data_IF_104930954197
#
_entry.id   IF_104930954197
#
_cell.length_a   1.000
_cell.length_b   1.000
_cell.length_c   1.000
_cell.angle_alpha   90.00
_cell.angle_beta   90.00
_cell.angle_gamma   90.00
#
_symmetry.space_group_name_H-M   'P 1'
#
loop_
_entity.id
_entity.type
_entity.pdbx_description
1 polymer ?
#
# COMPACT_ATOMS: atom_id res chain seq x y z
N UNK A 1 -8.15 5.29 -42.98
CA UNK A 1 -6.73 4.66 -42.37
C UNK A 1 -7.28 3.75 -40.93
N UNK A 2 -6.97 2.54 -40.95
CA UNK A 2 -7.77 1.72 -40.14
C UNK A 2 -6.38 1.47 -39.33
N UNK A 3 -6.23 2.20 -38.16
CA UNK A 3 -5.42 2.17 -36.93
C UNK A 3 -5.28 0.24 -37.07
N UNK A 4 -3.94 -0.12 -36.98
CA UNK A 4 -4.14 -1.61 -36.83
C UNK A 4 -4.00 -1.65 -35.27
N UNK A 5 -5.12 -2.23 -34.26
CA UNK A 5 -4.55 -2.50 -33.04
C UNK A 5 -3.60 -3.33 -32.95
N UNK A 6 -2.37 -2.59 -32.23
CA UNK A 6 -1.00 -3.07 -31.84
C UNK A 6 -1.48 -3.65 -31.20
N UNK A 7 -1.20 -5.09 -30.99
CA UNK A 7 -1.72 -6.14 -29.72
C UNK A 7 -0.71 -5.75 -28.43
N UNK A 8 -1.25 -5.95 -27.04
CA UNK A 8 -0.36 -4.89 -26.36
C UNK A 8 1.09 -6.34 -26.06
N UNK A 9 2.08 -5.86 -25.72
CA UNK A 9 3.66 -6.90 -25.16
C UNK A 9 3.81 -7.73 -24.67
N UNK A 10 2.70 -8.02 -23.99
CA UNK A 10 2.19 -9.01 -23.12
C UNK A 10 1.24 -9.89 -23.27
N UNK A 11 0.02 -9.54 -24.29
CA UNK A 11 -0.64 -10.31 -24.70
C UNK A 11 -2.21 -10.74 -23.39
N UNK A 12 -1.47 -9.83 -22.24
CA UNK A 12 -2.59 -9.60 -21.03
C UNK A 12 -3.52 -9.17 -22.03
N UNK A 13 -4.79 -9.75 -21.96
CA UNK A 13 -6.01 -9.04 -22.24
C UNK A 13 -6.10 -8.05 -21.52
N UNK A 14 -6.20 -6.99 -22.19
CA UNK A 14 -7.23 -5.40 -21.75
C UNK A 14 -8.56 -5.87 -21.79
N UNK A 15 -8.78 -6.23 -20.05
CA UNK A 15 -9.75 -6.54 -19.35
C UNK A 15 -10.70 -5.30 -20.59
N UNK A 16 -11.84 -5.31 -21.25
CA UNK A 16 -12.31 -4.60 -22.02
C UNK A 16 -13.01 -3.47 -20.33
N UNK A 17 -12.56 -2.42 -20.55
CA UNK A 17 -12.70 -1.34 -19.54
C UNK A 17 -14.34 -0.79 -19.25
N UNK A 18 -15.31 -2.25 -19.53
CA UNK A 18 -16.38 -1.69 -18.82
C UNK A 18 -16.80 -1.95 -17.60
N UNK A 19 -16.48 0.03 -17.52
CA UNK A 19 -17.13 0.65 -16.13
C UNK A 19 -16.98 0.10 -14.81
N UNK A 20 -15.97 -0.90 -14.73
CA UNK A 20 -15.51 -1.85 -12.91
C UNK A 20 -14.87 0.18 -12.21
N UNK A 21 -15.87 0.12 -11.07
CA UNK A 21 -15.63 1.05 -10.34
C UNK A 21 -15.04 -0.07 -9.18
N UNK A 22 -13.55 0.30 -8.85
CA UNK A 22 -12.85 -0.09 -7.11
C UNK A 22 -13.39 0.58 -6.28
N UNK A 23 -13.46 0.24 -5.16
CA UNK A 23 -13.06 0.94 -3.80
C UNK A 23 -12.18 0.00 -2.84
N UNK A 24 -11.62 0.44 -1.96
CA UNK A 24 -10.84 0.19 -0.93
C UNK A 24 -11.54 0.53 0.70
N UNK A 25 -10.96 -1.33 1.18
CA UNK A 25 -12.01 -1.41 2.83
C UNK A 25 -10.70 -1.39 3.56
N UNK A 26 -10.39 -0.50 4.52
CA UNK A 26 -9.56 -1.31 5.77
C UNK A 26 -10.25 -1.88 6.57
N UNK A 27 -9.75 -3.49 6.35
CA UNK A 27 -10.88 -4.24 7.20
C UNK A 27 -10.17 -5.10 8.42
N UNK A 28 -8.75 -4.99 8.91
CA UNK A 28 -8.00 -4.94 9.63
C UNK A 28 -7.59 -3.94 10.06
N UNK A 29 -7.17 -2.74 10.86
CA UNK A 29 -6.65 -1.67 10.91
C UNK A 29 -5.30 -1.76 11.90
N UNK A 30 -4.19 -1.27 11.81
CA UNK A 30 -3.29 -1.21 12.73
C UNK A 30 -3.57 -0.57 13.87
N UNK A 31 -3.22 -0.95 15.12
CA UNK A 31 -3.30 -0.66 16.29
C UNK A 31 -2.15 -0.06 16.88
N UNK A 32 -1.04 -1.04 17.15
CA UNK A 32 0.13 -0.43 17.65
C UNK A 32 1.20 -0.52 16.69
N UNK A 33 2.49 -0.48 17.20
CA UNK A 33 3.99 -1.12 17.27
C UNK A 33 4.82 -0.50 17.78
N UNK A 34 5.92 -1.22 17.75
CA UNK A 34 7.18 -0.70 18.70
C UNK A 34 8.37 -0.05 17.03
N UNK A 35 8.72 1.44 18.19
CA UNK A 35 9.61 1.61 17.42
C UNK A 35 10.84 1.03 16.77
N UNK A 36 11.45 0.92 15.98
CA UNK A 36 12.74 -0.21 15.06
C UNK A 36 13.90 0.91 15.73
N UNK A 37 13.50 2.33 15.41
CA UNK A 37 14.92 2.86 16.16
C UNK A 37 15.92 2.89 14.20
N UNK A 38 17.02 3.33 14.61
CA UNK A 38 18.25 3.25 13.64
C UNK A 38 18.89 2.44 12.93
N UNK A 39 18.75 1.25 13.92
CA UNK A 39 19.30 -0.06 14.01
C UNK A 39 18.84 -1.11 13.27
N UNK A 40 19.27 -2.20 12.76
CA UNK A 40 18.84 -3.04 11.57
C UNK A 40 18.38 -4.69 13.15
N UNK A 41 18.78 -4.13 14.05
CA UNK A 41 18.56 -5.55 14.98
C UNK A 41 17.23 -6.03 15.91
N UNK A 42 15.84 -4.87 16.09
CA UNK A 42 14.96 -4.93 16.78
C UNK A 42 13.95 -4.62 15.89
N UNK A 43 13.44 -5.86 14.53
CA UNK A 43 12.46 -4.92 14.11
C UNK A 43 11.55 -5.90 14.58
N UNK A 44 10.17 -5.41 14.85
CA UNK A 44 8.85 -5.42 15.12
C UNK A 44 7.97 -4.72 13.79
N UNK A 45 6.99 -5.78 13.93
CA UNK A 45 5.81 -5.16 12.90
C UNK A 45 4.85 -5.29 13.50
N UNK A 46 4.30 -3.96 12.74
CA UNK A 46 2.94 -3.33 13.20
C UNK A 46 2.26 -4.62 13.75
N UNK A 47 1.04 -4.41 14.93
CA UNK A 47 0.13 -5.29 15.10
C UNK A 47 -1.04 -4.83 16.01
N UNK A 48 -1.97 -5.83 15.12
CA UNK A 48 -2.30 -6.36 14.04
C UNK A 48 -1.79 -6.06 12.80
N UNK A 49 -1.66 -6.90 11.73
CA UNK A 49 -1.15 -5.90 10.22
C UNK A 49 -2.29 -5.69 9.49
N UNK A 50 -2.10 -4.61 8.79
CA UNK A 50 -3.49 -4.23 7.98
C UNK A 50 -3.46 -5.24 7.20
N UNK A 51 -4.50 -4.94 7.25
CA UNK A 51 -5.50 -6.06 5.78
C UNK A 51 -6.38 -4.78 5.18
N UNK A 52 -6.68 -4.82 3.83
CA UNK A 52 -7.26 -4.12 2.90
C UNK A 52 -8.10 -5.13 2.27
N UNK A 53 -9.36 -4.71 1.93
CA UNK A 53 -10.15 -5.63 0.86
C UNK A 53 -10.22 -4.53 -0.42
N UNK A 54 -10.36 -5.74 -1.14
CA UNK A 54 -10.53 -4.18 -2.42
C UNK A 54 -12.13 -5.22 -3.14
N UNK A 55 -12.80 -4.20 -3.19
CA UNK A 55 -14.65 -4.01 -3.83
C UNK A 55 -14.30 -3.50 -5.15
N UNK A 56 -15.15 -4.52 -5.71
CA UNK A 56 -14.89 -3.93 -7.86
C UNK A 56 -17.23 -4.03 -7.96
N UNK A 57 -17.47 -2.81 -8.06
CA UNK A 57 -18.84 -2.66 -8.84
C UNK A 57 -18.99 -2.29 -10.12
N UNK A 58 -19.55 -2.97 -11.03
CA UNK A 58 -19.74 -2.45 -12.19
C UNK A 58 -20.73 -1.24 -12.49
N UNK A 59 -20.83 -0.27 -13.61
CA UNK A 59 -21.73 0.93 -14.07
C UNK A 59 -22.93 0.94 -12.99
N UNK A 60 -23.53 -0.26 -13.18
CA UNK A 60 -25.54 -0.41 -12.65
C UNK A 60 -24.89 -0.31 -10.48
N UNK A 61 -23.45 -0.36 -10.52
CA UNK A 61 -23.46 -0.54 -9.00
C UNK A 61 -23.57 -1.99 -7.74
N UNK A 62 -23.39 -2.77 -9.13
CA UNK A 62 -23.50 -3.96 -8.85
C UNK A 62 -21.91 -4.67 -8.43
N UNK A 63 -22.18 -5.97 -7.50
CA UNK A 63 -20.89 -6.08 -6.81
C UNK A 63 -20.33 -6.81 -8.11
N UNK A 64 -19.06 -6.90 -8.44
CA UNK A 64 -18.44 -7.71 -9.20
C UNK A 64 -17.34 -8.57 -8.11
N UNK A 65 -17.45 -10.41 -8.82
CA UNK A 65 -17.04 -11.39 -8.07
C UNK A 65 -15.45 -10.98 -9.01
N UNK A 66 -14.31 -10.60 -8.32
CA UNK A 66 -12.79 -10.72 -8.67
C UNK A 66 -12.90 -12.03 -9.18
N UNK A 67 -11.97 -12.53 -10.21
CA UNK A 67 -11.33 -13.44 -9.74
C UNK A 67 -9.46 -13.46 -10.10
N UNK A 68 -8.99 -14.97 -9.30
CA UNK A 68 -7.19 -14.80 -9.62
C UNK A 68 -6.73 -14.30 -10.73
N UNK A 69 -7.41 -14.60 -12.15
CA UNK A 69 -7.36 -13.92 -13.48
C UNK A 69 -7.24 -12.58 -13.35
N UNK A 70 -8.08 -12.11 -13.30
CA UNK A 70 -8.37 -11.14 -12.81
C UNK A 70 -7.43 -9.38 -12.03
N UNK A 71 -6.93 -10.37 -11.09
CA UNK A 71 -6.08 -9.58 -10.34
C UNK A 71 -4.13 -9.91 -10.90
N UNK A 72 -4.00 -10.88 -11.43
CA UNK A 72 -2.68 -10.84 -11.44
C UNK A 72 -1.52 -9.92 -11.29
N UNK A 73 -2.30 -8.29 -11.79
CA UNK A 73 -1.50 -7.62 -11.61
C UNK A 73 -1.49 -6.24 -11.19
N UNK A 74 -2.51 -6.32 -10.18
CA UNK A 74 -2.98 -5.38 -8.97
C UNK A 74 -1.89 -5.78 -8.00
N UNK A 75 -2.22 -4.31 -7.28
CA UNK A 75 -0.87 -4.26 -6.36
C UNK A 75 -1.46 -3.05 -5.37
N UNK A 76 -1.24 -3.03 -4.04
CA UNK A 76 -1.02 -2.30 -3.17
C UNK A 76 0.03 -1.46 -2.26
N UNK A 77 0.25 -0.53 -2.57
CA UNK A 77 1.31 0.64 -2.02
C UNK A 77 0.91 1.14 -0.85
N UNK A 78 1.29 0.99 0.40
CA UNK A 78 1.27 1.55 1.91
C UNK A 78 2.45 2.28 2.26
N UNK A 79 2.21 3.58 2.49
CA UNK A 79 2.75 4.54 2.88
C UNK A 79 2.15 5.05 4.52
N UNK A 80 3.91 5.73 4.73
CA UNK A 80 3.46 6.32 6.61
C UNK A 80 3.10 7.74 6.51
N UNK A 81 1.79 8.28 6.95
CA UNK A 81 1.34 9.57 7.67
C UNK A 81 1.44 10.30 8.28
N UNK A 82 1.52 11.42 8.52
CA UNK A 82 1.02 11.79 10.10
C UNK A 82 -0.41 11.58 10.28
N UNK A 83 -0.56 11.87 11.76
CA UNK A 83 -1.95 11.77 12.19
C UNK A 83 -3.27 12.38 11.75
N UNK A 84 -2.84 13.36 10.94
CA UNK A 84 -3.47 14.12 10.53
C UNK A 84 -3.99 13.91 8.98
N UNK A 85 -3.45 12.61 8.06
CA UNK A 85 -2.97 12.80 6.94
C UNK A 85 -2.57 14.18 5.79
N UNK A 86 -1.74 14.55 6.68
CA UNK A 86 -1.19 16.31 5.75
C UNK A 86 -0.13 15.56 5.35
N UNK A 87 1.09 15.38 6.11
CA UNK A 87 2.29 14.65 6.10
C UNK A 87 3.00 13.80 5.34
N UNK A 88 3.18 13.44 4.51
CA UNK A 88 4.14 11.89 4.25
C UNK A 88 5.47 11.40 5.28
N UNK A 89 5.06 11.28 6.08
CA UNK A 89 6.09 10.27 7.05
C UNK A 89 6.62 9.31 6.70
N UNK A 90 7.04 8.76 5.46
CA UNK A 90 7.61 7.44 4.89
C UNK A 90 8.87 7.73 4.98
N UNK A 91 9.70 9.10 4.84
CA UNK A 91 11.25 9.07 4.92
C UNK A 91 11.52 9.90 6.19
N UNK A 92 12.45 10.17 6.82
CA UNK A 92 13.12 10.46 7.93
C UNK A 92 13.86 10.93 8.00
N UNK A 93 14.91 11.87 8.74
CA UNK A 93 16.30 12.29 8.84
C UNK A 93 16.48 11.66 9.81
N UNK A 94 18.27 10.37 9.78
CA UNK A 94 18.59 10.12 11.09
C UNK A 94 19.33 11.03 11.96
N UNK A 95 18.86 11.27 12.97
CA UNK A 95 19.52 12.12 13.87
C UNK A 95 20.93 12.32 14.20
N UNK A 96 21.63 11.27 14.09
CA UNK A 96 23.24 11.23 14.44
C UNK A 96 23.43 11.99 13.00
N UNK A 97 23.23 12.41 12.01
CA UNK A 97 23.14 12.52 10.95
C UNK A 97 23.38 14.31 11.04
N UNK A 98 22.54 15.13 11.80
CA UNK A 98 22.66 16.11 12.55
C UNK A 98 23.28 16.87 13.19
N UNK A 99 24.48 16.60 13.32
CA UNK A 99 25.72 17.12 13.80
C UNK A 99 25.90 18.58 13.39
N UNK A 100 26.05 19.46 14.08
CA UNK A 100 26.64 20.91 13.42
C UNK A 100 27.98 20.63 13.21
N UNK A 101 28.72 20.13 13.20
CA UNK A 101 30.33 20.44 13.05
C UNK A 101 30.97 19.86 12.07
N UNK A 102 29.86 18.65 11.36
CA UNK A 102 30.88 18.83 9.49
C UNK A 102 29.42 19.04 8.50
N UNK A 103 30.26 19.46 7.76
CA UNK A 103 29.48 19.87 6.50
C UNK A 103 29.04 18.42 5.48
N UNK A 104 28.72 17.38 6.35
CA UNK A 104 27.90 16.37 5.66
C UNK A 104 26.14 16.35 5.39
N UNK A 105 25.65 16.60 4.76
CA UNK A 105 24.45 16.71 4.24
C UNK A 105 23.40 15.79 5.27
N UNK A 106 22.25 15.92 5.87
CA UNK A 106 21.43 15.26 6.66
C UNK A 106 21.45 13.75 5.69
N UNK A 107 21.17 12.69 6.17
CA UNK A 107 20.84 11.18 5.80
C UNK A 107 19.35 11.12 6.08
N UNK A 108 18.92 10.93 4.95
CA UNK A 108 17.78 10.40 4.66
C UNK A 108 17.62 9.33 4.78
N UNK A 109 16.39 8.32 5.25
CA UNK A 109 16.34 7.48 5.26
C UNK A 109 14.52 6.84 5.04
N UNK A 110 14.26 5.73 4.70
CA UNK A 110 12.60 5.33 4.78
C UNK A 110 12.45 5.13 6.28
N UNK A 111 11.29 5.66 6.56
CA UNK A 111 10.86 5.06 8.17
C UNK A 111 9.95 4.20 8.47
N UNK A 112 9.21 3.91 7.26
CA UNK A 112 8.10 2.49 6.91
C UNK A 112 9.33 1.68 6.52
N UNK A 113 9.45 0.67 7.02
CA UNK A 113 10.37 -0.31 6.54
C UNK A 113 9.60 -1.89 6.21
N UNK A 114 10.63 -2.99 5.63
CA UNK A 114 9.38 -4.15 5.09
C UNK A 114 9.03 -3.70 3.88
N UNK A 115 7.88 -4.97 3.82
CA UNK A 115 7.25 -4.84 2.66
C UNK A 115 5.57 -3.74 2.80
N UNK A 116 6.34 -2.84 1.93
CA UNK A 116 5.42 -1.93 1.54
C UNK A 116 4.64 -2.06 0.27
N UNK A 117 4.82 -3.15 -0.15
CA UNK A 117 3.77 -3.30 -1.06
C UNK A 117 3.24 -4.90 -1.43
N UNK A 118 2.05 -4.77 -1.64
CA UNK A 118 1.19 -6.33 -0.91
C UNK A 118 0.53 -6.54 -2.80
N UNK A 119 0.94 -7.87 -2.89
CA UNK A 119 -0.02 -8.44 -3.96
C UNK A 119 -1.50 -8.58 -3.95
N UNK A 120 -2.56 -8.85 -4.79
CA UNK A 120 -3.88 -9.10 -4.40
C UNK A 120 -3.99 -10.86 -3.94
N UNK A 121 -4.58 -11.13 -3.03
CA UNK A 121 -4.73 -12.42 -2.22
C UNK A 121 -6.52 -12.67 -2.26
N UNK A 122 -6.63 -13.46 -2.72
CA UNK A 122 -8.12 -14.39 -3.29
C UNK A 122 -8.20 -15.08 -1.86
N UNK A 123 -8.84 -14.90 -0.94
CA UNK A 123 -9.26 -15.29 0.60
C UNK A 123 -10.89 -15.22 0.30
N UNK A 124 -10.84 -16.14 2.02
CA UNK A 124 -11.80 -16.00 2.52
C UNK A 124 -11.79 -15.14 3.83
N UNK A 125 -13.17 -14.42 4.06
CA UNK A 125 -13.22 -14.04 5.47
C UNK A 125 -13.76 -14.89 6.31
N UNK A 126 -13.91 -14.17 7.88
CA UNK A 126 -14.29 -14.89 8.72
C UNK A 126 -15.68 -15.30 8.60
N UNK A 127 -16.76 -15.15 7.94
CA UNK A 127 -17.88 -15.24 7.20
C UNK A 127 -17.85 -16.07 6.44
N UNK A 128 -16.73 -16.82 5.73
CA UNK A 128 -16.44 -17.85 4.78
C UNK A 128 -17.04 -16.93 3.35
N UNK A 129 -16.90 -16.04 3.54
CA UNK A 129 -17.47 -14.93 1.86
C UNK A 129 -15.98 -15.12 0.80
N UNK A 130 -15.94 -14.93 -0.04
CA UNK A 130 -14.39 -15.24 -1.02
C UNK A 130 -14.36 -13.41 -0.74
N UNK A 131 -13.34 -13.03 -1.44
CA UNK A 131 -12.51 -11.91 -1.64
C UNK A 131 -11.33 -11.45 -1.88
N UNK A 132 -10.84 -10.52 -2.41
CA UNK A 132 -9.60 -10.03 -3.05
C UNK A 132 -8.77 -9.08 -1.77
N UNK A 133 -8.43 -9.19 -1.57
CA UNK A 133 -7.11 -8.84 -0.08
C UNK A 133 -5.70 -8.39 -0.32
N UNK A 134 -5.59 -7.20 0.17
CA UNK A 134 -3.89 -6.81 0.33
C UNK A 134 -3.75 -7.34 1.76
N UNK A 135 -2.54 -7.74 2.38
CA UNK A 135 -1.91 -8.37 3.09
C UNK A 135 -0.51 -7.44 3.42
N UNK A 136 -0.65 -6.55 4.34
CA UNK A 136 0.81 -6.26 4.70
C UNK A 136 1.02 -6.31 6.41
N UNK A 137 1.88 -7.57 5.85
CA UNK A 137 1.91 -8.69 7.65
C UNK A 137 3.55 -7.98 7.95
N UNK A 138 4.33 -7.41 7.04
CA UNK A 138 5.87 -6.67 6.97
C UNK A 138 6.04 -5.81 6.95
N UNK A 139 5.35 -4.63 8.12
CA UNK A 139 5.47 -3.42 7.99
C UNK A 139 6.35 -2.81 9.16
N UNK A 140 6.85 -2.22 9.46
CA UNK A 140 7.67 -1.61 10.85
C UNK A 140 8.02 -0.34 10.94
N UNK A 141 7.75 0.61 11.57
CA UNK A 141 8.23 2.05 11.57
C UNK A 141 9.52 2.12 12.54
N UNK A 142 10.36 3.15 11.97
CA UNK A 142 11.56 3.21 12.74
C UNK A 142 11.41 4.70 14.05
N UNK A 143 10.60 5.68 13.65
CA UNK A 143 10.53 6.50 14.52
C UNK A 143 9.24 6.34 15.43
N UNK A 144 9.27 6.99 16.89
CA UNK A 144 7.58 6.76 17.68
C UNK A 144 7.03 8.40 16.90
N UNK A 145 5.79 7.40 17.89
CA UNK A 145 4.53 8.72 17.27
C UNK A 145 3.61 8.38 17.12
N UNK A 146 2.16 8.87 16.83
CA UNK A 146 1.10 8.53 16.11
C UNK A 146 1.07 8.94 14.41
N UNK A 147 0.66 8.01 13.48
CA UNK A 147 0.66 7.69 12.52
C UNK A 147 -1.14 7.02 11.73
N UNK A 148 -1.15 7.37 10.59
CA UNK A 148 -1.59 6.79 9.48
C UNK A 148 -0.92 6.23 8.60
N UNK A 149 -1.39 4.72 7.94
CA UNK A 149 -1.27 3.66 6.79
C UNK A 149 -2.07 4.57 5.69
N UNK A 150 -1.30 4.95 4.47
CA UNK A 150 -2.09 5.43 3.12
C UNK A 150 -1.77 4.03 2.50
N UNK A 151 -2.72 3.47 1.93
CA UNK A 151 -3.71 2.32 1.11
C UNK A 151 -3.52 2.76 -0.29
N UNK A 152 -2.77 2.48 -1.43
CA UNK A 152 -2.68 3.25 -2.52
C UNK A 152 -3.02 1.92 -3.83
N UNK A 153 -3.83 1.75 -4.05
CA UNK A 153 -4.15 0.46 -5.19
C UNK A 153 -3.95 0.81 -6.51
N UNK A 154 -3.35 0.33 -7.14
CA UNK A 154 -3.08 0.44 -8.65
C UNK A 154 -3.24 -1.13 -9.43
N UNK A 155 -4.05 -1.14 -10.69
CA UNK A 155 -3.60 -2.01 -11.84
C UNK A 155 -2.91 -1.93 -12.89
N UNK A 156 -1.49 -2.56 -12.83
CA UNK A 156 -0.66 -2.28 -13.83
C UNK A 156 -1.13 -2.93 -15.14
N UNK A 157 -2.52 -3.87 -15.19
CA UNK A 157 -3.35 -4.01 -16.73
C UNK A 157 -3.77 -2.98 -17.23
N UNK A 158 -4.05 -1.93 -16.60
CA UNK A 158 -4.95 -0.79 -16.95
C UNK A 158 -3.78 0.55 -17.40
N UNK A 159 -2.74 0.16 -17.60
CA UNK A 159 -1.83 1.35 -18.26
C UNK A 159 -1.83 1.69 -19.54
N UNK A 160 -1.55 2.57 -20.33
CA UNK A 160 -1.03 3.07 -21.29
C UNK A 160 0.18 2.25 -21.89
N UNK A 161 -0.22 0.94 -22.94
CA UNK A 161 0.92 0.59 -23.45
C UNK A 161 2.17 0.87 -23.70
N UNK A 162 2.20 1.91 -24.24
CA UNK A 162 3.32 2.92 -25.22
C UNK A 162 4.25 3.46 -23.87
N UNK A 163 3.73 4.04 -22.54
CA UNK A 163 4.53 4.55 -21.85
C UNK A 163 4.67 3.52 -20.74
N UNK A 164 4.14 2.28 -20.78
CA UNK A 164 4.68 1.56 -19.65
C UNK A 164 3.75 1.92 -18.28
N UNK A 165 2.94 3.75 -17.80
CA UNK A 165 2.32 4.25 -17.28
C UNK A 165 0.79 3.59 -17.02
N UNK A 166 0.83 3.10 -15.56
CA UNK A 166 -0.65 3.17 -14.98
C UNK A 166 -0.93 4.66 -14.15
N UNK A 167 -1.79 4.26 -13.42
CA UNK A 167 -2.87 5.81 -12.52
C UNK A 167 -3.36 5.09 -11.39
N UNK A 168 -2.83 5.62 -10.16
CA UNK A 168 -3.97 5.09 -8.90
C UNK A 168 -5.18 4.89 -9.14
N UNK A 169 -5.54 4.04 -9.16
CA UNK A 169 -6.94 3.28 -9.09
C UNK A 169 -7.52 3.92 -7.87
N UNK A 170 -7.71 3.62 -6.51
CA UNK A 170 -7.81 4.01 -5.43
C UNK A 170 -6.73 4.33 -4.03
N UNK A 171 -7.44 5.08 -3.15
CA UNK A 171 -6.74 5.12 -2.19
C UNK A 171 -7.92 5.03 -0.71
N UNK A 172 -6.91 4.91 0.02
CA UNK A 172 -7.64 4.84 1.95
C UNK A 172 -6.66 4.89 2.79
N UNK A 173 -7.17 5.43 3.80
CA UNK A 173 -6.02 5.72 5.08
C UNK A 173 -6.84 4.30 6.12
N UNK A 174 -5.72 4.14 6.63
CA UNK A 174 -6.53 3.29 7.79
C UNK A 174 -6.87 4.44 9.09
N UNK A 175 -7.25 3.78 10.30
CA UNK A 175 -7.21 4.15 11.88
C UNK A 175 -5.91 5.27 12.34
N UNK A 176 -5.99 5.77 12.90
CA UNK A 176 -4.87 6.38 13.69
C UNK A 176 -3.92 5.12 14.62
N UNK A 177 -2.99 4.76 14.32
CA UNK A 177 -2.37 3.66 15.26
C UNK A 177 -1.20 4.22 15.84
N UNK A 178 -0.55 3.92 17.15
CA UNK A 178 0.37 4.79 18.05
C UNK A 178 1.99 3.80 17.57
N UNK A 179 3.09 4.44 17.16
CA UNK A 179 3.97 3.65 17.79
C UNK A 179 5.02 4.30 18.47
N UNK A 180 5.10 3.32 19.50
CA UNK A 180 5.79 3.21 21.08
C UNK A 180 7.00 3.14 20.99
N UNK A 181 7.57 3.77 22.00
CA UNK A 181 9.16 3.87 22.15
C UNK A 181 9.86 2.64 22.59
N UNK A 182 11.17 2.26 22.28
CA UNK A 182 11.89 1.01 22.98
C UNK A 182 11.92 1.63 24.52
N UNK A 183 10.99 1.14 25.46
CA UNK A 183 11.34 1.24 27.03
C UNK A 183 12.70 0.92 27.39
N UNK A 184 13.23 1.77 27.77
CA UNK A 184 14.72 2.36 28.51
C UNK A 184 14.39 1.15 29.43
#
# INVERSE_FOLDING_TARGET
MNRQEIPPPLKLLRPSQSSVRYSLKVVQNPLRARCCGFGQKDRRPIDPPPIVQLCAKNEYGLDINLKPEDSILFLAQCELYDADMKENRTMVVKPSSLSKNTNKKPEIMRNLIGSSVSNAYHLYNDQGKPGTYFVFHDLSVRTEGIFRLKFVFVNLAAGEPLTMSTYVQEEVFSACFTVYPVKK
#
